data_IF_321845766321
#
_entry.id   IF_321845766321
#
_cell.length_a   1.000
_cell.length_b   1.000
_cell.length_c   1.000
_cell.angle_alpha   90.00
_cell.angle_beta   90.00
_cell.angle_gamma   90.00
#
_symmetry.space_group_name_H-M   'P 1'
#
loop_
_entity.id
_entity.type
_entity.pdbx_description
1 polymer ?
#
# COMPACT_ATOMS: atom_id res chain seq x y z
N UNK A 1 -8.05 -21.97 6.03
CA UNK A 1 -7.97 -20.42 6.03
C UNK A 1 -7.54 -20.20 7.15
N UNK A 2 -6.03 -19.58 7.11
CA UNK A 2 -5.64 -19.05 7.95
C UNK A 2 -6.55 -17.90 8.97
N UNK A 3 -7.37 -18.44 10.31
CA UNK A 3 -8.04 -18.06 10.99
C UNK A 3 -7.24 -16.47 11.76
N UNK A 4 -5.86 -15.90 11.00
CA UNK A 4 -5.96 -14.60 11.31
C UNK A 4 -6.85 -13.18 11.19
N UNK A 5 -7.00 -12.55 11.92
CA UNK A 5 -7.21 -11.31 11.76
C UNK A 5 -6.57 -10.95 10.69
N UNK A 6 -7.18 -9.80 9.56
CA UNK A 6 -6.46 -9.29 8.38
C UNK A 6 -6.74 -7.74 8.52
N UNK A 7 -5.80 -7.52 8.25
CA UNK A 7 -5.05 -5.83 8.05
C UNK A 7 -6.12 -5.19 6.68
N UNK A 8 -6.26 -4.32 6.80
CA UNK A 8 -7.58 -3.82 5.83
C UNK A 8 -6.25 -2.92 4.83
N UNK A 9 -7.06 -2.92 3.44
CA UNK A 9 -6.25 -2.74 2.89
C UNK A 9 -6.97 -1.05 2.08
N UNK A 10 -5.65 -0.25 1.71
CA UNK A 10 -6.54 1.13 1.27
C UNK A 10 -6.60 0.83 -0.25
N UNK A 11 -7.63 1.09 -0.94
CA UNK A 11 -8.08 0.67 -2.65
C UNK A 11 -7.62 2.01 -3.03
N UNK A 12 -7.11 2.41 -4.27
CA UNK A 12 -7.02 3.96 -4.83
C UNK A 12 -7.78 3.59 -5.82
N UNK A 13 -7.48 4.32 -7.21
CA UNK A 13 -8.08 4.84 -8.73
C UNK A 13 -7.47 3.57 -9.34
N UNK A 14 -5.82 2.94 -8.72
CA UNK A 14 -5.38 1.79 -9.86
C UNK A 14 -5.94 0.38 -9.75
N UNK A 15 -6.58 0.05 -8.12
CA UNK A 15 -6.94 -0.70 -7.64
C UNK A 15 -8.46 -0.69 -8.16
N UNK A 16 -9.26 -0.34 -8.23
CA UNK A 16 -10.66 0.18 -8.24
C UNK A 16 -10.59 0.00 -10.04
N UNK A 17 -9.78 0.91 -10.64
CA UNK A 17 -9.59 0.51 -12.29
C UNK A 17 -9.74 -0.88 -12.81
N UNK A 18 -8.82 -1.71 -11.80
CA UNK A 18 -8.58 -3.09 -12.35
C UNK A 18 -9.82 -3.93 -11.86
N UNK A 19 -10.52 -3.39 -10.72
CA UNK A 19 -11.64 -3.94 -10.51
C UNK A 19 -12.98 -4.06 -11.24
N UNK A 20 -12.88 -2.59 -11.80
CA UNK A 20 -13.93 -2.30 -12.65
C UNK A 20 -13.68 -2.77 -14.03
N UNK A 21 -12.79 -3.47 -14.77
CA UNK A 21 -12.17 -3.88 -15.49
C UNK A 21 -12.81 -5.20 -15.47
N UNK A 22 -12.43 -6.23 -14.42
CA UNK A 22 -13.32 -6.80 -14.25
C UNK A 22 -14.70 -7.30 -13.69
N UNK A 23 -15.45 -5.90 -13.80
CA UNK A 23 -16.86 -6.17 -13.48
C UNK A 23 -17.28 -6.27 -12.06
N UNK A 24 -16.17 -6.01 -11.26
CA UNK A 24 -16.44 -6.82 -9.68
C UNK A 24 -16.30 -5.34 -9.04
N UNK A 25 -16.01 -4.04 -9.03
CA UNK A 25 -16.06 -3.22 -8.54
C UNK A 25 -17.57 -2.59 -7.50
N UNK A 26 -18.66 -3.19 -8.40
CA UNK A 26 -19.86 -2.58 -7.79
C UNK A 26 -20.13 -3.36 -6.79
N UNK A 27 -19.68 -4.78 -6.78
CA UNK A 27 -19.73 -5.43 -5.24
C UNK A 27 -18.68 -5.20 -4.30
N UNK A 28 -17.61 -4.98 -5.00
CA UNK A 28 -16.59 -4.35 -3.98
C UNK A 28 -16.62 -3.45 -2.88
N UNK A 29 -17.74 -2.14 -3.90
CA UNK A 29 -17.81 -1.17 -2.75
C UNK A 29 -18.87 -1.12 -1.53
N UNK A 30 -19.95 -2.23 -1.87
CA UNK A 30 -20.72 -2.92 -0.58
C UNK A 30 -19.96 -3.40 0.79
N UNK A 31 -18.71 -3.88 0.73
CA UNK A 31 -17.67 -3.96 1.70
C UNK A 31 -16.73 -3.04 1.97
N UNK A 32 -16.67 -2.04 1.06
CA UNK A 32 -15.56 -0.77 1.44
C UNK A 32 -16.75 0.27 1.88
N UNK A 33 -15.35 0.93 2.79
CA UNK A 33 -15.67 2.35 3.64
C UNK A 33 -14.51 3.54 2.52
N UNK A 34 -15.45 4.41 2.03
CA UNK A 34 -14.34 5.53 1.69
C UNK A 34 -14.24 6.98 2.63
N UNK A 35 -12.78 6.97 2.73
CA UNK A 35 -12.11 7.81 3.79
C UNK A 35 -11.96 8.91 2.67
N UNK A 36 -12.38 10.46 3.52
CA UNK A 36 -11.95 11.67 2.70
C UNK A 36 -11.25 12.01 3.33
N UNK A 37 -10.06 11.45 4.16
CA UNK A 37 -8.99 12.29 5.07
C UNK A 37 -8.14 11.71 5.82
N UNK A 38 -7.50 11.83 6.33
CA UNK A 38 -7.09 11.59 7.93
C UNK A 38 -7.45 12.40 9.20
N UNK A 39 -7.76 11.83 9.95
CA UNK A 39 -7.56 12.66 11.56
C UNK A 39 -6.63 12.08 12.42
N UNK A 40 -5.81 13.19 12.44
CA UNK A 40 -4.50 13.03 13.02
C UNK A 40 -5.15 13.05 14.63
N UNK A 41 -4.02 12.51 15.37
CA UNK A 41 -4.33 12.88 17.04
C UNK A 41 -3.19 13.25 17.57
N UNK A 42 -3.03 13.95 17.64
CA UNK A 42 -2.06 15.11 18.83
C UNK A 42 -1.73 14.11 20.24
N UNK A 43 -1.10 14.18 20.61
CA UNK A 43 -0.36 13.80 22.26
C UNK A 43 -1.46 13.87 23.34
N UNK A 44 -2.01 15.47 23.01
CA UNK A 44 -2.81 15.62 23.87
C UNK A 44 -4.39 15.71 23.28
N UNK A 45 -4.56 14.72 22.56
CA UNK A 45 -5.50 13.75 22.52
C UNK A 45 -6.69 14.89 21.76
N UNK A 46 -6.19 16.02 20.65
CA UNK A 46 -6.27 16.61 20.12
C UNK A 46 -6.65 16.44 18.21
N UNK A 47 -8.00 16.50 17.74
CA UNK A 47 -7.89 16.30 16.38
C UNK A 47 -8.02 17.17 15.30
N UNK A 48 -7.35 16.85 14.40
CA UNK A 48 -7.42 17.84 13.58
C UNK A 48 -7.43 16.60 11.90
N UNK A 49 -8.39 17.48 11.06
CA UNK A 49 -8.84 16.56 9.56
C UNK A 49 -8.22 17.04 9.02
N UNK A 50 -7.65 16.22 7.95
CA UNK A 50 -6.48 16.50 6.61
C UNK A 50 -6.92 15.74 5.70
N UNK A 51 -7.71 16.51 4.67
CA UNK A 51 -8.83 16.25 3.49
C UNK A 51 -7.04 15.49 2.47
N UNK A 52 -7.66 13.83 1.85
CA UNK A 52 -6.58 14.00 1.21
C UNK A 52 -6.80 14.65 -0.04
N UNK A 53 -7.53 14.68 -1.33
CA UNK A 53 -7.85 15.30 -2.11
C UNK A 53 -8.48 17.11 -2.40
N UNK A 54 -8.70 17.01 -3.30
CA UNK A 54 -9.14 18.49 -3.76
C UNK A 54 -10.89 18.43 -3.26
N UNK A 55 -11.60 17.53 -3.98
CA UNK A 55 -12.94 17.41 -3.84
C UNK A 55 -13.24 16.00 -2.91
N UNK A 56 -14.64 15.72 -2.79
CA UNK A 56 -15.08 14.73 -2.34
C UNK A 56 -14.99 13.29 -3.22
N UNK A 57 -14.57 13.34 -4.41
CA UNK A 57 -14.09 12.23 -5.36
C UNK A 57 -13.45 11.37 -5.32
N UNK A 58 -12.24 12.65 -4.48
CA UNK A 58 -11.10 11.80 -4.57
C UNK A 58 -10.32 11.21 -3.24
N UNK A 59 -10.86 10.28 -2.91
CA UNK A 59 -11.37 9.37 -1.93
C UNK A 59 -10.39 7.89 -2.08
N UNK A 60 -9.73 7.38 -0.92
CA UNK A 60 -9.28 5.85 -1.23
C UNK A 60 -10.07 5.41 0.13
N UNK A 61 -10.35 3.98 -0.34
CA UNK A 61 -11.49 2.91 0.51
C UNK A 61 -10.99 2.30 1.17
N UNK A 62 -11.31 2.35 2.96
CA UNK A 62 -10.79 0.99 3.30
C UNK A 62 -11.83 -0.14 3.06
N UNK A 63 -11.03 -1.32 2.87
CA UNK A 63 -11.65 -2.67 2.86
C UNK A 63 -10.77 -3.80 3.47
N UNK A 64 -11.70 -4.42 4.02
CA UNK A 64 -11.05 -5.94 4.90
C UNK A 64 -10.13 -7.15 3.29
N UNK A 65 -9.08 -7.12 3.86
CA UNK A 65 -7.99 -8.13 2.76
C UNK A 65 -9.04 -8.99 3.01
N UNK A 66 -9.09 -10.06 4.22
CA UNK A 66 -10.02 -11.15 3.93
C UNK A 66 -11.61 -10.82 3.26
N UNK A 67 -12.10 -10.53 3.16
CA UNK A 67 -13.54 -10.40 2.54
C UNK A 67 -13.47 -9.56 0.96
N UNK A 68 -12.52 -9.15 0.66
CA UNK A 68 -11.90 -8.71 -0.56
C UNK A 68 -11.42 -9.70 -1.08
N UNK A 69 -10.46 -10.75 -0.19
CA UNK A 69 -10.22 -12.20 -1.26
C UNK A 69 -11.09 -13.16 -1.15
N UNK A 70 -11.61 -12.89 -0.47
CA UNK A 70 -13.02 -14.15 -0.28
C UNK A 70 -13.94 -13.56 -1.63
N UNK A 71 -14.19 -12.38 -1.79
CA UNK A 71 -15.61 -11.69 -3.21
C UNK A 71 -14.41 -12.27 -4.24
N UNK A 72 -13.21 -12.02 -4.36
CA UNK A 72 -12.55 -11.95 -5.81
C UNK A 72 -12.23 -13.97 -5.62
N UNK A 73 -12.33 -14.57 -4.72
CA UNK A 73 -12.03 -16.35 -5.03
C UNK A 73 -13.41 -16.37 -5.51
N UNK A 74 -14.79 -16.26 -5.29
CA UNK A 74 -15.81 -17.05 -5.37
C UNK A 74 -16.05 -16.23 -6.75
N UNK A 75 -15.64 -15.20 -6.92
CA UNK A 75 -15.40 -14.22 -8.76
C UNK A 75 -14.58 -14.97 -9.76
N UNK A 76 -14.04 -15.35 -9.18
CA UNK A 76 -12.85 -16.62 -10.15
C UNK A 76 -13.73 -18.03 -10.01
N UNK A 77 -14.41 -18.52 -9.18
CA UNK A 77 -14.90 -19.84 -9.57
C UNK A 77 -16.01 -19.93 -10.01
N UNK A 78 -17.03 -18.42 -10.01
CA UNK A 78 -18.07 -18.65 -11.40
C UNK A 78 -17.85 -18.14 -12.80
N UNK A 79 -16.03 -17.73 -13.24
CA UNK A 79 -15.65 -17.80 -13.99
C UNK A 79 -14.89 -19.04 -14.75
N UNK A 80 -15.38 -20.34 -13.62
CA UNK A 80 -14.94 -21.64 -13.75
C UNK A 80 -13.33 -21.90 -13.55
N UNK A 81 -12.58 -20.82 -12.74
CA UNK A 81 -11.27 -21.07 -12.46
C UNK A 81 -11.53 -22.18 -11.12
N UNK A 82 -10.15 -23.25 -11.44
CA UNK A 82 -10.14 -24.08 -10.54
C UNK A 82 -9.43 -23.51 -9.18
N UNK A 83 -9.81 -23.63 -8.18
CA UNK A 83 -9.17 -22.82 -7.08
C UNK A 83 -8.49 -24.14 -5.97
N UNK A 84 -6.97 -24.44 -6.30
CA UNK A 84 -7.10 -25.93 -5.09
C UNK A 84 -6.25 -25.56 -3.76
N UNK A 85 -7.23 -25.87 -2.35
CA UNK A 85 -6.59 -25.17 -1.06
C UNK A 85 -5.74 -26.18 -0.57
N UNK A 86 -4.50 -25.59 0.07
CA UNK A 86 -3.69 -26.73 0.98
C UNK A 86 -2.73 -26.91 0.05
N UNK A 87 -2.47 -26.56 -1.05
CA UNK A 87 -1.67 -26.66 -1.86
C UNK A 87 -0.29 -25.67 -2.04
N UNK A 88 1.15 -26.09 -1.52
CA UNK A 88 1.95 -25.21 -1.25
C UNK A 88 2.79 -25.34 -1.99
N UNK A 89 3.06 -24.53 -2.82
CA UNK A 89 4.59 -24.54 -4.00
C UNK A 89 5.83 -24.04 -2.99
N UNK A 90 6.59 -25.35 -3.32
CA UNK A 90 7.75 -25.37 -2.85
C UNK A 90 8.75 -25.27 -3.75
N UNK A 91 8.24 -25.18 -4.80
CA UNK A 91 9.59 -24.89 -5.94
C UNK A 91 9.29 -25.34 -7.65
N UNK A 92 9.84 -25.13 -8.65
CA UNK A 92 9.52 -24.94 -9.97
C UNK A 92 10.71 -25.07 -10.83
N UNK A 93 10.59 -26.23 -11.58
CA UNK A 93 11.12 -26.34 -12.78
C UNK A 93 11.15 -25.90 -13.92
N UNK A 94 11.91 -24.80 -13.72
CA UNK A 94 11.61 -23.14 -14.72
C UNK A 94 11.94 -23.79 -16.16
N UNK A 95 12.63 -24.68 -16.43
CA UNK A 95 12.63 -25.26 -18.24
C UNK A 95 11.22 -26.07 -18.79
N UNK A 96 10.83 -27.34 -17.71
CA UNK A 96 9.55 -27.78 -18.08
C UNK A 96 8.62 -26.86 -17.44
N UNK A 97 8.77 -26.00 -16.77
CA UNK A 97 7.01 -25.37 -15.85
C UNK A 97 6.05 -26.00 -15.08
N UNK A 98 6.79 -27.00 -14.52
CA UNK A 98 6.83 -28.05 -13.89
C UNK A 98 6.77 -28.11 -12.21
N UNK A 99 5.39 -27.35 -11.44
CA UNK A 99 5.62 -27.35 -10.25
C UNK A 99 5.45 -27.70 -9.29
N UNK A 100 6.49 -28.04 -7.99
CA UNK A 100 6.37 -29.19 -6.95
C UNK A 100 5.14 -28.30 -6.00
N UNK A 101 3.95 -29.17 -5.53
CA UNK A 101 3.46 -28.75 -4.57
C UNK A 101 3.38 -29.93 -3.61
N UNK A 102 3.36 -29.58 -2.40
CA UNK A 102 3.15 -30.39 -1.30
C UNK A 102 1.83 -29.97 -0.44
N UNK A 103 0.56 -31.02 -0.43
CA UNK A 103 -0.25 -31.12 0.30
C UNK A 103 -0.17 -30.37 1.93
N UNK A 104 -0.68 -29.17 2.53
CA UNK A 104 -0.47 -29.04 3.59
C UNK A 104 -0.89 -29.84 4.69
N UNK A 105 -1.57 -30.70 4.69
CA UNK A 105 -2.43 -31.72 5.16
C UNK A 105 -2.35 -33.34 5.61
N UNK A 106 -1.93 -33.35 4.16
CA UNK A 106 -1.00 -35.00 4.21
C UNK A 106 0.26 -35.21 4.20
N UNK A 107 0.99 -33.77 3.56
CA UNK A 107 2.07 -34.34 3.42
C UNK A 107 2.74 -34.64 2.30
N UNK A 108 1.93 -35.51 1.08
CA UNK A 108 2.46 -35.53 0.30
C UNK A 108 2.50 -34.72 -0.98
N UNK A 109 3.92 -34.70 -1.57
CA UNK A 109 4.44 -33.89 -2.65
C UNK A 109 3.56 -34.38 -4.25
N UNK A 110 3.87 -33.68 -5.21
CA UNK A 110 2.92 -33.97 -6.43
C UNK A 110 3.31 -33.01 -7.27
N UNK A 111 4.15 -33.47 -8.34
CA UNK A 111 3.98 -32.16 -9.89
C UNK A 111 2.69 -31.65 -10.45
N UNK A 112 2.57 -30.65 -10.67
CA UNK A 112 1.43 -29.96 -11.45
C UNK A 112 2.88 -29.71 -12.71
N UNK A 113 2.83 -29.92 -14.48
CA UNK A 113 3.23 -29.16 -15.35
C UNK A 113 1.90 -28.18 -16.10
N UNK A 114 2.91 -27.30 -16.69
CA UNK A 114 1.84 -26.38 -16.58
C UNK A 114 2.53 -25.64 -18.34
N UNK A 115 1.74 -24.74 -19.11
CA UNK A 115 2.21 -23.91 -20.09
C UNK A 115 3.11 -22.88 -19.31
N UNK A 116 2.15 -22.25 -18.99
CA UNK A 116 2.52 -20.76 -18.41
C UNK A 116 2.59 -21.03 -16.93
N UNK A 117 3.23 -20.32 -15.99
CA UNK A 117 3.07 -20.28 -14.61
C UNK A 117 3.17 -18.62 -14.72
N UNK A 118 2.56 -17.89 -13.59
CA UNK A 118 2.43 -17.01 -12.74
C UNK A 118 2.32 -16.78 -11.84
N UNK A 119 3.74 -16.41 -10.59
CA UNK A 119 3.80 -16.72 -9.38
C UNK A 119 3.77 -15.38 -8.61
N UNK A 120 2.43 -15.62 -7.84
CA UNK A 120 1.88 -14.13 -6.93
C UNK A 120 2.10 -14.65 -5.82
N UNK A 121 3.74 -15.58 -5.09
CA UNK A 121 3.15 -16.29 -3.91
C UNK A 121 3.73 -15.92 -3.14
N UNK A 122 4.01 -14.34 -3.32
CA UNK A 122 4.10 -12.86 -2.27
C UNK A 122 5.92 -12.92 -2.18
N UNK A 123 5.87 -12.15 -0.97
CA UNK A 123 7.48 -11.62 -0.49
C UNK A 123 8.58 -12.73 -0.25
N UNK A 124 8.20 -13.75 -0.06
CA UNK A 124 8.96 -14.61 0.18
C UNK A 124 8.82 -16.22 -0.87
N UNK A 125 8.52 -15.81 -2.09
CA UNK A 125 8.02 -16.28 -3.54
C UNK A 125 8.97 -17.30 -3.30
N UNK A 126 8.55 -18.62 -3.44
CA UNK A 126 9.14 -19.94 -3.61
C UNK A 126 9.66 -20.14 -5.65
N UNK A 127 8.53 -19.44 -6.24
CA UNK A 127 8.68 -19.07 -7.30
C UNK A 127 10.44 -17.98 -7.78
N UNK A 128 10.42 -17.52 -7.00
CA UNK A 128 11.73 -16.60 -7.25
C UNK A 128 12.81 -17.27 -6.94
N UNK A 129 12.52 -17.79 -5.76
CA UNK A 129 13.64 -18.92 -5.12
C UNK A 129 14.41 -19.52 -6.06
N UNK A 130 13.64 -20.38 -7.12
CA UNK A 130 14.59 -20.96 -8.30
C UNK A 130 14.93 -20.03 -9.07
N UNK A 131 14.36 -19.00 -9.44
CA UNK A 131 14.91 -18.06 -10.31
C UNK A 131 16.16 -17.30 -9.84
N UNK A 132 16.39 -17.23 -8.29
CA UNK A 132 17.65 -16.59 -7.93
C UNK A 132 18.70 -17.91 -8.15
N UNK A 133 18.69 -19.28 -8.72
CA UNK A 133 19.51 -19.78 -8.97
C UNK A 133 19.94 -19.62 -10.44
N UNK A 134 19.44 -18.81 -11.25
CA UNK A 134 19.67 -18.64 -12.41
C UNK A 134 21.41 -17.32 -12.17
N UNK A 135 22.00 -17.62 -13.72
CA UNK A 135 22.73 -16.80 -13.86
C UNK A 135 22.33 -15.55 -14.19
N UNK A 136 22.83 -14.12 -13.48
CA UNK A 136 22.69 -12.67 -13.87
C UNK A 136 21.31 -12.60 -13.32
N UNK A 137 20.54 -13.27 -12.47
CA UNK A 137 19.34 -12.21 -11.79
C UNK A 137 19.66 -11.39 -10.79
N UNK A 138 19.28 -10.34 -10.47
CA UNK A 138 19.79 -9.18 -9.65
C UNK A 138 18.05 -9.52 -8.75
N UNK A 139 18.71 -9.49 -7.03
CA UNK A 139 17.90 -9.43 -6.06
C UNK A 139 18.13 -8.70 -5.21
N UNK A 140 17.29 -7.88 -4.38
CA UNK A 140 17.66 -7.16 -3.19
C UNK A 140 16.47 -7.32 -2.38
N UNK A 141 17.00 -7.34 -0.89
CA UNK A 141 15.77 -7.83 0.10
C UNK A 141 16.20 -6.88 1.21
N UNK A 142 15.26 -5.95 1.53
CA UNK A 142 15.24 -5.18 2.46
C UNK A 142 14.32 -4.86 3.74
N UNK A 143 14.70 -5.36 4.89
CA UNK A 143 14.09 -5.14 6.08
C UNK A 143 14.25 -3.82 6.83
N UNK A 144 12.91 -2.67 6.93
CA UNK A 144 13.01 -1.96 7.82
C UNK A 144 13.43 -2.47 9.33
N UNK A 145 14.32 -1.65 9.95
CA UNK A 145 14.33 -2.21 11.45
C UNK A 145 12.58 -1.33 12.22
N UNK A 146 11.84 -2.02 11.88
CA UNK A 146 10.63 -1.80 12.07
C UNK A 146 9.39 -3.18 12.38
N UNK A 147 8.66 -2.87 13.12
CA UNK A 147 7.60 -3.98 13.00
C UNK A 147 6.47 -3.40 12.81
N UNK A 148 5.22 -4.14 12.70
CA UNK A 148 3.48 -4.17 12.80
C UNK A 148 3.50 -4.93 14.05
N UNK A 149 2.32 -4.50 14.41
CA UNK A 149 1.74 -4.96 15.14
C UNK A 149 -0.31 -4.74 14.78
N UNK A 150 -0.74 -6.01 14.27
CA UNK A 150 -2.29 -5.89 14.34
C UNK A 150 -3.03 -6.07 15.87
N UNK A 151 -3.55 -4.86 15.85
CA UNK A 151 -5.12 -4.64 16.92
C UNK A 151 -5.97 -4.73 16.40
N UNK A 152 -7.01 -3.95 17.31
CA UNK A 152 -8.60 -3.98 16.74
C UNK A 152 -9.28 -2.89 17.96
N UNK A 153 -9.95 -1.85 17.19
CA UNK A 153 -10.94 -0.83 17.87
C UNK A 153 -11.99 -2.12 17.72
N UNK A 154 -13.28 -2.52 18.88
CA UNK A 154 -14.50 -2.78 18.36
C UNK A 154 -14.99 -1.92 18.03
N UNK A 155 -16.30 -2.28 17.84
CA UNK A 155 -17.67 -1.69 17.62
C UNK A 155 -18.20 -1.38 18.83
N UNK A 156 -18.63 0.05 18.90
CA UNK A 156 -19.06 1.20 19.91
C UNK A 156 -20.51 0.55 19.96
N UNK A 157 -21.09 1.16 20.91
CA UNK A 157 -22.16 0.94 21.09
C UNK A 157 -23.44 0.88 20.26
N UNK A 158 -24.40 -0.38 19.75
CA UNK A 158 -25.31 -0.54 19.05
C UNK A 158 -24.40 -0.90 17.80
N UNK A 159 -22.86 -1.83 17.92
CA UNK A 159 -22.65 -2.02 16.41
C UNK A 159 -22.18 -0.40 15.46
N UNK A 160 -21.98 0.50 16.08
CA UNK A 160 -21.62 1.88 15.44
C UNK A 160 -19.72 1.74 15.42
N UNK A 161 -19.21 2.75 14.89
CA UNK A 161 -17.89 3.05 14.41
C UNK A 161 -17.84 3.81 15.85
N UNK A 162 -16.53 3.64 16.68
CA UNK A 162 -16.21 4.30 17.80
C UNK A 162 -15.24 5.76 17.72
N UNK A 163 -15.14 6.00 16.10
CA UNK A 163 -14.46 6.93 15.78
C UNK A 163 -15.04 7.40 14.29
N UNK A 164 -14.45 8.63 14.12
CA UNK A 164 -15.04 8.98 12.52
C UNK A 164 -14.77 8.24 11.51
N UNK A 165 -16.02 7.46 11.07
CA UNK A 165 -15.88 6.58 9.81
C UNK A 165 -15.35 6.99 8.30
N UNK A 166 -15.30 8.12 8.47
CA UNK A 166 -14.40 8.44 7.09
C UNK A 166 -14.02 9.00 6.63
N UNK A 167 -12.78 8.57 7.83
CA UNK A 167 -11.26 8.84 7.86
C UNK A 167 -10.15 8.12 8.41
N UNK A 168 -9.07 8.22 7.95
CA UNK A 168 -8.24 7.48 8.31
C UNK A 168 -7.43 7.70 9.25
N UNK A 169 -7.49 6.98 10.84
CA UNK A 169 -7.05 7.91 11.95
C UNK A 169 -5.51 7.53 11.84
N UNK A 170 -5.17 8.49 12.31
CA UNK A 170 -3.17 8.48 12.62
C UNK A 170 -2.89 9.12 13.88
N UNK A 171 -2.26 7.99 14.49
CA UNK A 171 -1.91 8.89 16.23
C UNK A 171 0.07 8.67 15.93
N UNK A 172 0.51 9.73 15.01
CA UNK A 172 2.12 9.98 14.83
C UNK A 172 2.59 10.57 16.21
N UNK A 173 3.81 9.52 16.36
CA UNK A 173 4.72 9.87 17.44
C UNK A 173 6.32 9.83 17.33
N UNK A 174 6.46 10.91 16.40
CA UNK A 174 7.82 10.97 16.10
C UNK A 174 8.52 9.43 15.40
N UNK A 175 9.36 8.88 16.09
CA UNK A 175 9.54 7.50 15.76
C UNK A 175 8.62 5.92 15.60
N UNK A 176 7.20 6.07 15.89
CA UNK A 176 6.64 5.23 15.68
C UNK A 176 5.11 5.91 15.64
N UNK A 177 4.14 5.20 15.25
CA UNK A 177 2.79 5.35 14.86
C UNK A 177 1.46 4.24 15.16
N UNK A 178 0.54 5.05 15.31
CA UNK A 178 -0.80 3.70 15.24
C UNK A 178 -1.54 4.30 14.30
N UNK A 179 -2.30 3.46 13.55
CA UNK A 179 -3.35 3.80 12.64
C UNK A 179 -4.26 2.68 12.81
N UNK A 180 -5.34 3.93 12.00
CA UNK A 180 -6.76 2.48 11.98
C UNK A 180 -7.82 2.97 11.06
N UNK A 181 -7.90 1.70 10.75
CA UNK A 181 -9.04 2.08 9.13
C UNK A 181 -10.41 1.28 9.52
N UNK A 182 -11.50 2.07 8.82
CA UNK A 182 -12.57 1.00 9.16
C UNK A 182 -13.42 -0.12 8.64
N UNK A 183 -14.00 -0.98 9.57
CA UNK A 183 -14.48 -1.92 8.74
C UNK A 183 -16.00 -1.63 8.38
N UNK A 184 -17.01 -2.18 7.73
CA UNK A 184 -18.49 -2.18 7.53
C UNK A 184 -18.85 -2.60 8.92
N UNK A 185 -18.42 -3.42 10.05
CA UNK A 185 -19.11 -4.31 10.83
C UNK A 185 -19.02 -2.93 12.19
N UNK A 186 -18.63 -2.21 11.59
CA UNK A 186 -18.55 -1.00 12.44
C UNK A 186 -17.06 -0.99 13.94
N UNK A 187 -15.95 -2.22 13.30
CA UNK A 187 -14.59 -2.07 14.30
C UNK A 187 -13.45 -1.28 13.41
N UNK A 188 -12.74 -1.07 14.03
CA UNK A 188 -11.61 -0.54 13.57
C UNK A 188 -10.35 -1.84 12.96
N UNK A 189 -9.85 -1.75 11.72
CA UNK A 189 -8.26 -3.01 11.93
C UNK A 189 -7.37 -1.68 12.85
N UNK A 190 -6.69 -1.75 13.28
CA UNK A 190 -5.41 -0.55 13.62
C UNK A 190 -3.91 -1.64 13.73
N UNK A 191 -3.34 -0.63 13.42
CA UNK A 191 -2.00 -1.36 13.08
C UNK A 191 -0.69 -0.11 13.94
N UNK A 192 -0.19 -0.69 14.68
CA UNK A 192 0.74 -0.28 15.26
C UNK A 192 2.58 -0.37 15.05
N UNK A 193 3.20 1.05 14.10
CA UNK A 193 4.25 0.37 13.53
C UNK A 193 5.63 0.72 14.73
N UNK A 194 6.15 0.00 15.24
CA UNK A 194 7.19 0.46 16.47
C UNK A 194 8.34 -0.17 15.57
N UNK A 195 9.57 0.80 16.20
CA UNK A 195 10.94 -0.14 16.11
C UNK A 195 11.15 -1.40 17.32
N UNK A 196 11.99 -2.22 16.57
CA UNK A 196 12.17 -3.80 16.84
C UNK A 196 12.83 -3.18 18.61
N UNK A 197 13.73 -2.69 18.36
CA UNK A 197 14.73 -2.57 19.53
C UNK A 197 15.26 -0.82 19.70
N UNK A 198 15.77 -0.21 20.93
CA UNK A 198 15.52 0.79 21.39
C UNK A 198 14.58 1.23 22.53
N UNK A 199 13.97 2.09 23.44
CA UNK A 199 13.34 2.75 24.29
C UNK A 199 12.18 2.59 24.04
N UNK A 200 11.37 2.98 23.01
CA UNK A 200 10.14 2.98 22.56
C UNK A 200 9.85 2.19 21.35
N UNK A 201 10.18 0.71 22.24
CA UNK A 201 10.21 -0.47 20.99
C UNK A 201 9.46 -1.92 21.35
N UNK A 202 9.14 -2.95 20.43
CA UNK A 202 9.04 -4.04 20.90
C UNK A 202 9.61 -4.59 21.84
N UNK A 203 10.51 -4.65 21.90
CA UNK A 203 11.69 -5.07 22.87
C UNK A 203 11.27 -4.81 24.07
N UNK A 204 10.61 -3.61 24.29
CA UNK A 204 10.20 -2.92 25.70
C UNK A 204 9.08 -3.99 26.17
N UNK A 205 7.98 -4.44 25.21
CA UNK A 205 6.94 -4.70 25.84
C UNK A 205 6.69 -6.27 25.94
N UNK A 206 7.01 -6.92 26.78
CA UNK A 206 7.05 -8.18 27.47
C UNK A 206 5.80 -8.75 28.28
N UNK A 207 5.49 -8.13 28.77
CA UNK A 207 4.53 -8.00 29.77
C UNK A 207 2.93 -7.31 29.53
N UNK A 208 1.45 -7.94 30.00
CA UNK A 208 0.61 -7.16 30.32
C UNK A 208 0.71 -5.84 30.46
N UNK A 209 1.20 -5.26 31.59
CA UNK A 209 1.35 -4.27 32.27
C UNK A 209 2.07 -3.23 31.06
N UNK A 210 3.41 -3.82 30.94
CA UNK A 210 4.26 -2.93 29.80
C UNK A 210 3.56 -2.39 28.57
N UNK A 211 2.82 -3.19 27.89
CA UNK A 211 1.95 -2.70 26.95
C UNK A 211 1.30 -1.68 27.33
N UNK A 212 0.18 -1.80 28.53
CA UNK A 212 -1.11 -1.19 28.82
C UNK A 212 -0.35 0.31 28.98
N UNK A 213 0.63 0.55 30.36
CA UNK A 213 0.97 1.43 30.52
C UNK A 213 1.85 2.44 29.23
N UNK A 214 2.74 1.99 28.09
CA UNK A 214 3.03 2.80 26.76
C UNK A 214 1.98 2.89 26.17
N UNK A 215 0.95 2.46 25.85
CA UNK A 215 -0.58 2.65 25.33
C UNK A 215 -0.79 3.77 25.73
N UNK A 216 -1.04 3.74 26.91
CA UNK A 216 -1.21 5.15 28.03
C UNK A 216 -0.40 6.13 28.25
N UNK A 217 0.66 5.98 28.08
CA UNK A 217 1.30 7.11 27.56
C UNK A 217 1.79 7.89 26.10
N UNK A 218 1.23 7.13 25.36
CA UNK A 218 1.58 7.29 23.77
C UNK A 218 0.38 7.64 23.53
N UNK A 219 -0.54 7.02 23.59
CA UNK A 219 -2.11 6.66 22.62
C UNK A 219 -3.28 6.59 23.83
N UNK A 220 -3.24 7.77 24.69
CA UNK A 220 -3.88 7.76 25.95
C UNK A 220 -5.73 7.95 25.23
N UNK A 221 -5.86 8.40 24.13
CA UNK A 221 -7.38 8.74 23.92
C UNK A 221 -7.90 7.21 22.87
N UNK A 222 -6.72 6.44 22.46
CA UNK A 222 -6.66 5.25 22.08
C UNK A 222 -7.05 4.29 23.03
N UNK A 223 -6.55 4.04 24.28
CA UNK A 223 -6.89 3.14 25.17
C UNK A 223 -7.84 2.76 25.51
N UNK A 224 -9.05 3.33 26.11
CA UNK A 224 -10.43 3.97 26.34
C UNK A 224 -11.35 3.02 25.10
N UNK A 225 -10.75 2.39 23.82
CA UNK A 225 -11.49 2.00 22.69
C UNK A 225 -11.13 0.80 22.99
N UNK A 226 -10.00 -0.14 23.34
CA UNK A 226 -9.10 -0.95 23.20
C UNK A 226 -9.46 -1.69 23.91
N UNK A 227 -10.51 -2.52 25.18
CA UNK A 227 -10.77 -3.08 26.11
C UNK A 227 -10.27 -4.37 26.35
N UNK A 228 -9.57 -5.03 24.82
CA UNK A 228 -8.54 -5.82 24.75
C UNK A 228 -7.42 -6.10 24.18
N UNK A 229 -6.73 -4.96 24.74
CA UNK A 229 -5.20 -4.17 23.88
C UNK A 229 -4.27 -5.39 24.63
N UNK A 230 -3.70 -5.76 25.44
CA UNK A 230 -2.92 -6.32 25.50
C UNK A 230 -2.79 -8.09 25.36
N UNK A 231 -4.31 -8.66 25.20
CA UNK A 231 -4.38 -9.79 25.03
C UNK A 231 -4.46 -9.96 23.21
N UNK A 232 -4.82 -9.11 22.82
CA UNK A 232 -4.59 -8.78 21.77
C UNK A 232 -3.25 -8.55 20.54
N UNK A 233 -2.51 -7.66 21.56
CA UNK A 233 -0.99 -7.53 21.38
C UNK A 233 -0.20 -8.51 21.30
N UNK A 234 -0.75 -9.80 22.54
CA UNK A 234 0.25 -10.89 22.41
C UNK A 234 -0.48 -11.85 21.63
N UNK A 235 -1.64 -11.72 21.50
CA UNK A 235 -1.95 -12.98 20.00
C UNK A 235 -1.84 -12.87 18.90
N UNK A 236 -1.69 -11.67 18.65
CA UNK A 236 -0.79 -11.69 17.58
C UNK A 236 0.54 -11.42 17.47
N UNK A 237 0.91 -11.95 16.11
CA UNK A 237 2.29 -11.66 15.72
C UNK A 237 2.96 -10.51 15.65
N UNK A 238 4.52 -10.31 15.36
CA UNK A 238 4.90 -9.29 15.13
C UNK A 238 5.06 -9.59 13.54
N UNK A 239 5.15 -8.75 12.48
CA UNK A 239 5.73 -8.89 11.27
C UNK A 239 6.39 -8.16 11.26
N UNK A 240 7.24 -8.28 10.11
CA UNK A 240 8.60 -7.50 9.52
C UNK A 240 8.05 -6.72 7.97
N UNK A 241 8.66 -5.53 7.78
CA UNK A 241 8.23 -4.65 7.00
C UNK A 241 9.76 -5.38 5.52
N UNK A 242 9.19 -5.56 4.64
CA UNK A 242 10.23 -6.04 3.16
C UNK A 242 9.82 -5.25 2.41
N UNK A 243 10.70 -4.57 1.41
CA UNK A 243 10.68 -4.44 0.21
C UNK A 243 11.66 -5.37 -0.46
N UNK A 244 10.93 -5.87 -1.73
CA UNK A 244 11.82 -6.64 -2.77
C UNK A 244 11.81 -5.82 -3.70
N UNK A 245 13.01 -6.09 -4.54
CA UNK A 245 13.65 -5.98 -6.03
C UNK A 245 14.47 -6.69 -6.82
N UNK A 246 13.31 -7.27 -7.73
CA UNK A 246 14.52 -8.42 -8.27
C UNK A 246 14.30 -8.21 -9.65
N UNK A 247 15.36 -9.05 -10.99
CA UNK A 247 14.47 -8.72 -12.50
C UNK A 247 16.13 -10.17 -13.20
N UNK A 248 15.47 -10.57 -13.77
CA UNK A 248 14.49 -10.38 -14.35
C UNK A 248 13.19 -11.06 -13.71
N UNK A 249 12.03 -10.44 -13.91
CA UNK A 249 11.18 -11.30 -13.16
C UNK A 249 10.11 -12.12 -14.15
N UNK A 250 10.66 -12.88 -15.51
CA UNK A 250 10.10 -13.81 -16.58
C UNK A 250 11.59 -14.68 -16.44
N UNK A 251 10.76 -16.04 -16.82
CA UNK A 251 11.69 -16.95 -17.46
C UNK A 251 11.61 -17.97 -18.33
N UNK A 252 12.08 -18.76 -19.43
CA UNK A 252 11.99 -19.56 -20.25
C UNK A 252 10.67 -19.22 -21.08
N UNK A 253 10.12 -18.04 -21.35
CA UNK A 253 9.52 -17.59 -22.02
C UNK A 253 7.71 -18.24 -21.28
N UNK A 254 8.01 -18.77 -20.29
CA UNK A 254 6.50 -19.59 -19.12
C UNK A 254 6.26 -18.92 -18.15
N UNK A 255 7.32 -18.48 -17.33
CA UNK A 255 6.95 -18.25 -15.43
C UNK A 255 7.26 -16.64 -15.88
N UNK A 256 6.66 -16.52 -14.87
CA UNK A 256 6.39 -14.85 -15.11
C UNK A 256 6.57 -14.15 -12.96
N UNK A 257 7.06 -13.51 -12.51
CA UNK A 257 6.25 -12.81 -11.32
C UNK A 257 5.73 -11.98 -11.35
N UNK A 258 4.75 -11.86 -10.40
CA UNK A 258 4.08 -10.77 -10.54
C UNK A 258 3.67 -10.63 -9.01
N UNK A 259 2.87 -8.81 -8.61
CA UNK A 259 2.72 -8.29 -7.48
C UNK A 259 3.96 -8.65 -6.24
N UNK A 260 3.88 -9.20 -4.86
CA UNK A 260 4.85 -8.94 -4.16
C UNK A 260 5.88 -9.97 -4.38
N UNK A 261 5.37 -11.07 -5.21
CA UNK A 261 7.06 -12.03 -5.58
C UNK A 261 8.14 -11.44 -6.64
N UNK A 262 7.38 -10.19 -7.26
CA UNK A 262 8.39 -9.62 -7.84
C UNK A 262 9.23 -8.51 -7.37
N UNK A 263 8.08 -7.57 -6.75
CA UNK A 263 8.35 -6.46 -6.52
C UNK A 263 7.44 -6.09 -4.42
N UNK A 264 7.77 -6.72 -3.98
CA UNK A 264 6.50 -6.15 -1.96
C UNK A 264 7.60 -4.35 -2.17
N UNK A 265 6.21 -3.84 -1.64
CA UNK A 265 6.86 -2.67 -0.74
C UNK A 265 6.57 -2.43 0.55
N UNK A 266 6.80 -1.67 1.55
CA UNK A 266 6.44 -0.99 3.03
C UNK A 266 4.93 -0.60 2.86
N UNK A 267 4.46 -0.63 3.66
CA UNK A 267 2.68 -0.21 3.72
C UNK A 267 2.48 1.41 3.55
N UNK A 268 3.56 1.83 3.93
CA UNK A 268 3.15 3.75 4.19
C UNK A 268 2.56 4.42 3.07
N UNK A 269 2.61 4.34 1.91
CA UNK A 269 1.83 4.80 0.73
C UNK A 269 0.41 4.15 0.65
N UNK A 270 0.06 2.89 1.19
CA UNK A 270 -1.06 2.38 0.89
C UNK A 270 -1.18 1.42 -0.05
N UNK A 271 -0.05 1.22 -1.40
CA UNK A 271 0.35 1.33 -2.79
C UNK A 271 0.46 -0.42 -2.98
N UNK A 272 0.51 -1.32 -2.26
CA UNK A 272 1.12 -2.50 -2.52
C UNK A 272 -0.44 -3.42 -3.15
N UNK A 273 -1.64 -2.93 -2.99
CA UNK A 273 -2.21 -3.78 -3.54
C UNK A 273 -2.44 -3.85 -5.14
N UNK A 274 -2.55 -1.72 -5.03
CA UNK A 274 -3.19 -1.25 -6.08
C UNK A 274 -1.59 -1.36 -7.46
N UNK A 275 -0.83 -1.55 -6.59
CA UNK A 275 0.67 -1.72 -7.51
C UNK A 275 0.18 -3.01 -7.98
N UNK A 276 -0.71 -4.02 -7.42
CA UNK A 276 -0.55 -5.52 -7.85
C UNK A 276 -1.44 -5.64 -8.69
N UNK A 277 -2.93 -4.86 -8.57
CA UNK A 277 -3.60 -4.80 -9.50
C UNK A 277 -3.55 -4.24 -10.82
N UNK A 278 -2.57 -3.05 -10.76
CA UNK A 278 -2.02 -2.65 -11.52
C UNK A 278 -1.25 -3.21 -13.02
N UNK A 279 -0.52 -3.99 -12.04
CA UNK A 279 0.08 -5.01 -12.50
C UNK A 279 -0.46 -6.29 -13.58
N UNK A 280 -2.09 -6.59 -13.02
CA UNK A 280 -3.40 -7.49 -13.94
C UNK A 280 -3.44 -6.73 -15.12
N UNK A 281 -4.16 -5.36 -14.79
CA UNK A 281 -4.75 -4.85 -15.75
C UNK A 281 -3.27 -4.64 -16.99
N UNK A 282 -2.57 -4.27 -16.80
CA UNK A 282 -1.26 -3.89 -18.03
C UNK A 282 -0.18 -5.57 -18.23
N UNK A 283 -1.02 -6.65 -17.76
CA UNK A 283 -0.78 -7.89 -18.33
C UNK A 283 -1.55 -8.22 -19.21
N UNK A 284 -3.10 -7.77 -19.12
CA UNK A 284 -4.24 -8.25 -19.38
C UNK A 284 -3.72 -7.39 -20.87
N UNK A 285 -3.70 -6.51 -20.59
CA UNK A 285 -3.76 -5.15 -22.07
C UNK A 285 -2.26 -6.08 -22.96
N UNK A 286 -1.65 -6.29 -22.59
CA UNK A 286 -0.13 -7.50 -23.09
C UNK A 286 -1.11 -8.55 -23.94
N UNK A 287 -1.59 -9.19 -23.38
CA UNK A 287 -2.09 -10.85 -23.38
C UNK A 287 -3.25 -10.51 -24.83
N UNK A 288 -4.09 -9.17 -24.70
CA UNK A 288 -4.38 -8.80 -25.75
C UNK A 288 -3.92 -8.49 -26.92
N UNK A 289 -2.66 -7.92 -27.13
CA UNK A 289 -1.87 -7.43 -27.83
C UNK A 289 -0.75 -8.33 -28.44
N UNK A 290 -0.69 -9.26 -27.84
CA UNK A 290 0.33 -10.32 -28.36
C UNK A 290 -0.17 -11.80 -27.99
N UNK A 291 -1.55 -12.00 -28.14
CA UNK A 291 -2.13 -13.59 -28.87
C UNK A 291 -1.26 -14.61 -28.07
N UNK A 292 -1.04 -14.47 -27.08
CA UNK A 292 -0.01 -15.97 -26.74
C UNK A 292 1.32 -16.03 -26.61
N UNK A 293 1.87 -15.19 -27.40
CA UNK A 293 3.40 -14.75 -27.12
C UNK A 293 3.82 -14.75 -25.98
N UNK A 294 3.87 -15.57 -25.01
CA UNK A 294 4.18 -15.04 -23.53
C UNK A 294 5.75 -14.98 -23.29
N UNK A 295 6.86 -15.25 -24.31
CA UNK A 295 7.95 -14.85 -24.20
C UNK A 295 7.94 -13.23 -24.27
N UNK A 296 7.29 -12.82 -25.02
CA UNK A 296 7.15 -10.95 -25.16
C UNK A 296 6.58 -10.74 -24.52
N UNK A 297 5.23 -11.02 -24.14
CA UNK A 297 4.90 -10.67 -23.09
C UNK A 297 4.82 -10.35 -21.91
N UNK A 298 5.84 -11.56 -21.40
CA UNK A 298 6.69 -11.06 -20.29
C UNK A 298 7.93 -10.32 -20.31
N UNK A 299 8.25 -10.03 -21.30
CA UNK A 299 9.66 -9.45 -21.50
C UNK A 299 9.04 -7.98 -21.34
N UNK A 300 8.25 -7.47 -22.31
CA UNK A 300 7.10 -5.95 -22.32
C UNK A 300 6.69 -6.29 -21.03
N UNK A 301 5.64 -6.91 -20.43
CA UNK A 301 5.70 -6.58 -19.12
C UNK A 301 6.81 -5.93 -18.03
N UNK A 302 7.79 -6.53 -18.24
CA UNK A 302 8.77 -6.23 -17.14
C UNK A 302 9.04 -4.97 -17.55
N UNK A 303 9.51 -4.84 -18.24
CA UNK A 303 9.85 -3.43 -19.23
C UNK A 303 8.88 -2.24 -18.85
N UNK A 304 7.78 -2.50 -18.87
CA UNK A 304 6.91 -1.34 -18.31
C UNK A 304 6.93 -1.17 -16.66
N UNK A 305 6.91 -2.73 -16.27
CA UNK A 305 6.58 -2.21 -14.91
C UNK A 305 7.50 -1.85 -13.71
N UNK A 306 8.78 -2.25 -14.03
CA UNK A 306 9.78 -2.60 -13.15
C UNK A 306 9.88 -0.82 -12.81
N UNK A 307 10.34 -0.25 -14.15
CA UNK A 307 10.33 1.31 -13.64
C UNK A 307 9.71 1.62 -12.40
N UNK A 308 8.46 1.70 -12.57
CA UNK A 308 6.83 1.99 -11.93
C UNK A 308 6.81 1.38 -10.62
N UNK A 309 7.15 -0.13 -10.47
CA UNK A 309 7.91 -0.70 -9.20
C UNK A 309 8.60 0.07 -8.56
N UNK A 310 9.76 -0.03 -9.03
CA UNK A 310 10.78 0.83 -8.27
C UNK A 310 10.17 2.24 -7.70
N UNK A 311 10.11 2.79 -8.12
CA UNK A 311 9.50 4.09 -8.13
C UNK A 311 8.72 4.10 -6.65
N UNK A 312 7.63 3.59 -6.69
CA UNK A 312 6.42 3.16 -5.79
C UNK A 312 7.56 2.86 -4.68
N UNK A 313 8.44 1.97 -4.55
CA UNK A 313 9.03 1.47 -3.62
C UNK A 313 10.08 2.56 -2.71
N UNK A 314 10.43 3.45 -3.86
CA UNK A 314 11.18 4.47 -3.34
C UNK A 314 9.97 5.69 -2.41
N UNK A 315 8.95 5.65 -3.34
CA UNK A 315 7.84 6.99 -2.93
C UNK A 315 6.92 6.28 -1.61
N UNK A 316 6.96 4.61 -1.54
CA UNK A 316 6.56 4.40 0.22
C UNK A 316 7.63 4.30 1.43
N UNK A 317 9.15 4.36 0.66
CA UNK A 317 9.73 4.64 2.30
C UNK A 317 9.96 6.12 2.54
N UNK A 318 9.69 7.13 1.07
CA UNK A 318 10.09 8.47 1.49
C UNK A 318 8.92 9.25 1.92
N UNK A 319 7.35 8.29 2.12
CA UNK A 319 6.15 8.32 2.78
C UNK A 319 6.50 7.33 4.19
N UNK A 320 7.25 6.72 4.15
CA UNK A 320 7.22 6.61 5.69
C UNK A 320 7.70 7.48 6.68
N UNK A 321 9.34 8.38 6.48
CA UNK A 321 9.46 9.03 6.70
C UNK A 321 8.92 10.50 7.08
N UNK A 322 8.28 10.76 5.75
CA UNK A 322 6.98 11.86 5.95
C UNK A 322 5.66 11.39 7.09
N UNK A 323 5.43 10.27 7.14
CA UNK A 323 4.03 9.76 8.33
C UNK A 323 5.16 10.19 9.46
N UNK A 324 6.33 9.53 9.89
CA UNK A 324 6.52 9.08 10.89
C UNK A 324 7.31 10.55 11.65
N UNK A 325 7.56 11.40 11.01
CA UNK A 325 8.40 12.36 11.32
C UNK A 325 7.62 14.15 11.07
N UNK A 326 7.28 14.54 10.17
CA UNK A 326 6.80 15.70 9.86
C UNK A 326 5.24 15.96 9.70
N UNK A 327 4.12 14.70 9.85
CA UNK A 327 2.79 15.19 9.55
C UNK A 327 2.37 15.71 10.95
N UNK A 328 3.09 16.10 11.72
CA UNK A 328 2.71 17.04 12.83
C UNK A 328 3.27 18.37 12.92
N UNK A 329 4.09 18.15 11.91
CA UNK A 329 4.90 19.84 11.64
C UNK A 329 4.49 20.98 10.80
N UNK A 330 4.04 22.19 11.76
CA UNK A 330 3.39 23.16 11.38
C UNK A 330 4.08 23.72 10.25
N UNK A 331 5.03 23.62 9.62
CA UNK A 331 6.04 24.11 8.12
C UNK A 331 5.37 22.69 7.08
N UNK A 332 5.36 21.83 8.18
CA UNK A 332 4.87 20.74 6.54
C UNK A 332 3.48 20.79 6.19
N UNK A 333 2.28 21.37 7.28
CA UNK A 333 1.19 21.53 7.10
C UNK A 333 1.18 22.64 6.18
N UNK A 334 1.86 24.00 6.54
CA UNK A 334 1.75 24.89 5.90
C UNK A 334 1.80 25.07 4.23
N UNK A 335 3.01 23.99 4.08
CA UNK A 335 3.76 23.43 2.25
C UNK A 335 2.31 22.60 1.83
N UNK A 336 1.32 21.98 2.62
CA UNK A 336 0.28 21.22 2.14
C UNK A 336 -0.49 22.03 1.75
N UNK A 337 -1.16 23.25 2.26
CA UNK A 337 -1.80 24.25 1.79
C UNK A 337 -1.73 25.19 0.88
N UNK A 338 -0.26 25.15 0.48
CA UNK A 338 0.21 25.68 -0.54
C UNK A 338 0.53 25.22 -1.74
N UNK A 339 0.26 23.37 -1.58
CA UNK A 339 0.39 22.53 -2.51
C UNK A 339 -1.02 22.22 -3.05
N UNK A 340 -1.90 22.07 -2.13
CA UNK A 340 -3.77 22.28 -2.52
C UNK A 340 -3.80 24.42 -3.37
N UNK A 341 -3.45 25.14 -2.95
CA UNK A 341 -3.34 26.39 -3.60
C UNK A 341 -2.79 26.42 -5.22
N UNK A 342 -1.47 26.09 -4.96
CA UNK A 342 -0.94 26.04 -6.57
C UNK A 342 -1.81 24.77 -7.64
N UNK A 343 -2.09 23.66 -6.92
CA UNK A 343 -3.01 22.44 -7.63
C UNK A 343 -4.38 23.53 -8.22
N UNK A 344 -5.00 24.06 -7.21
CA UNK A 344 -6.29 24.91 -7.52
C UNK A 344 -5.91 26.01 -8.62
N UNK A 345 -5.27 26.82 -8.56
CA UNK A 345 -4.56 27.62 -10.15
C UNK A 345 -3.97 26.76 -10.85
N UNK A 346 -3.17 25.61 -10.92
CA UNK A 346 -2.46 25.32 -12.06
C UNK A 346 -2.97 24.00 -12.39
N UNK A 347 -4.09 23.21 -12.47
CA UNK A 347 -4.56 22.30 -12.59
C UNK A 347 -3.58 21.04 -13.17
N UNK A 348 -3.78 21.78 -14.55
CA UNK A 348 -2.82 20.62 -15.37
C UNK A 348 -1.26 20.54 -15.36
N UNK A 349 -0.58 21.54 -14.51
CA UNK A 349 0.53 21.63 -14.63
C UNK A 349 1.07 21.21 -12.75
N UNK A 350 0.51 21.31 -12.25
CA UNK A 350 0.75 21.05 -10.64
C UNK A 350 -0.26 20.28 -9.75
N UNK A 351 0.14 18.96 -10.15
CA UNK A 351 -0.66 18.43 -9.68
C UNK A 351 -0.16 17.11 -8.41
N UNK A 352 -0.09 17.73 -6.85
CA UNK A 352 0.42 16.96 -6.17
C UNK A 352 0.73 15.64 -6.01
N UNK A 353 1.98 15.43 -5.65
CA UNK A 353 2.55 14.10 -5.26
C UNK A 353 2.18 13.10 -5.18
N UNK A 354 0.95 13.10 -4.32
CA UNK A 354 0.14 12.33 -3.66
C UNK A 354 -1.30 11.87 -4.41
N UNK A 355 -1.55 12.76 -5.24
CA UNK A 355 -2.08 12.95 -6.30
C UNK A 355 -2.10 11.97 -7.13
N UNK A 356 -1.06 12.65 -7.97
CA UNK A 356 -0.42 11.83 -9.06
C UNK A 356 -0.69 10.13 -8.71
N UNK A 357 -0.27 9.87 -7.44
CA UNK A 357 0.05 8.69 -6.95
C UNK A 357 -1.53 7.55 -6.59
N UNK A 358 -2.19 8.28 -6.18
CA UNK A 358 -3.88 7.90 -5.50
C UNK A 358 -4.78 8.08 -6.37
N UNK A 359 -5.07 9.47 -6.71
CA UNK A 359 -6.17 9.80 -7.46
C UNK A 359 -5.79 9.44 -9.10
N UNK A 360 -4.88 9.72 -9.55
CA UNK A 360 -4.47 9.38 -10.71
C UNK A 360 -3.76 8.05 -11.23
N UNK A 361 -3.68 7.53 -12.46
CA UNK A 361 -3.24 6.32 -13.03
C UNK A 361 -1.62 6.84 -13.65
N UNK A 362 -1.32 8.17 -13.14
CA UNK A 362 -0.18 8.62 -13.58
C UNK A 362 0.78 7.69 -13.11
N UNK A 363 2.34 7.42 -14.50
CA UNK A 363 2.86 6.39 -13.94
C UNK A 363 3.69 6.89 -12.64
N UNK A 364 3.89 5.79 -12.04
CA UNK A 364 4.92 6.03 -10.60
C UNK A 364 6.20 6.26 -10.94
N UNK A 365 6.87 6.29 -11.59
CA UNK A 365 8.14 6.66 -12.05
C UNK A 365 7.85 8.20 -12.41
N UNK A 366 6.83 8.93 -13.21
CA UNK A 366 6.35 10.10 -13.44
C UNK A 366 6.13 11.26 -12.19
N UNK A 367 5.19 10.35 -11.63
CA UNK A 367 5.32 10.76 -9.80
C UNK A 367 5.89 11.11 -8.95
N UNK A 368 7.40 10.06 -9.17
CA UNK A 368 8.72 10.00 -8.45
C UNK A 368 9.54 11.33 -8.69
N UNK A 369 9.60 11.47 -9.92
CA UNK A 369 10.68 12.34 -10.55
C UNK A 369 9.57 13.93 -10.58
N UNK A 370 8.43 13.79 -10.99
CA UNK A 370 7.58 15.47 -11.05
C UNK A 370 7.81 16.06 -9.18
N UNK A 371 7.44 15.03 -8.29
CA UNK A 371 7.81 15.12 -6.89
C UNK A 371 8.59 16.00 -6.68
N UNK A 372 9.81 14.88 -6.87
CA UNK A 372 11.21 15.76 -6.72
C UNK A 372 11.36 17.05 -6.72
N UNK A 373 11.11 17.90 -8.35
CA UNK A 373 10.57 18.53 -8.62
C UNK A 373 9.51 19.78 -7.83
N UNK A 374 8.81 19.09 -7.76
CA UNK A 374 7.78 20.20 -6.90
C UNK A 374 7.98 19.86 -5.56
N UNK A 375 9.08 19.26 -4.61
CA UNK A 375 9.55 19.62 -3.63
C UNK A 375 10.81 20.53 -3.45
N UNK A 376 11.56 20.97 -4.70
CA UNK A 376 12.27 21.83 -4.80
C UNK A 376 11.74 23.00 -5.10
N UNK A 377 10.65 23.55 -6.11
CA UNK A 377 9.75 24.26 -6.07
C UNK A 377 9.19 25.14 -4.26
N UNK A 378 8.65 24.18 -3.74
CA UNK A 378 7.83 24.40 -2.72
C UNK A 378 8.93 24.93 -1.52
N UNK A 379 9.97 24.65 -1.60
CA UNK A 379 10.81 24.67 -0.76
C UNK A 379 11.45 25.73 -0.96
N UNK A 380 11.55 26.35 -2.11
CA UNK A 380 11.89 27.95 -2.74
C UNK A 380 10.56 28.87 -2.60
N UNK A 381 9.51 28.33 -2.80
CA UNK A 381 8.22 29.29 -2.61
C UNK A 381 7.69 29.31 -0.82
N UNK A 382 8.02 28.42 -0.07
CA UNK A 382 7.58 29.21 1.14
C UNK A 382 8.79 29.40 1.44
N UNK A 383 9.98 29.12 1.48
CA UNK A 383 10.92 30.23 2.38
C UNK A 383 10.38 31.92 2.82
N UNK A 384 10.45 31.66 4.00
CA UNK A 384 10.34 33.43 4.87
C UNK A 384 8.86 33.68 4.77
N UNK A 385 8.05 33.07 4.62
CA UNK A 385 6.58 33.01 4.60
C UNK A 385 5.75 31.86 4.98
N UNK A 386 4.81 32.28 5.74
CA UNK A 386 3.84 31.50 6.94
C UNK A 386 2.27 31.49 6.28
N UNK A 387 2.25 32.38 5.60
CA UNK A 387 0.55 32.06 5.03
C UNK A 387 0.57 32.20 3.55
N UNK A 388 -0.69 31.28 2.76
CA UNK A 388 -0.49 31.19 1.68
C UNK A 388 -1.04 32.39 1.27
N UNK A 389 -1.63 33.57 1.34
CA UNK A 389 -1.30 34.76 0.88
C UNK A 389 -0.65 35.81 0.69
N UNK A 390 0.60 35.44 1.15
CA UNK A 390 1.92 36.37 0.95
C UNK A 390 2.81 35.15 -0.06
N UNK A 391 1.98 34.55 -0.81
CA UNK A 391 2.72 33.59 -1.88
C UNK A 391 2.67 34.70 -2.74
N UNK A 392 4.06 34.59 -3.74
CA UNK A 392 4.41 35.58 -4.87
C UNK A 392 4.04 34.20 -6.08
N UNK A 393 2.64 34.43 -6.66
CA UNK A 393 2.08 33.76 -7.53
C UNK A 393 2.78 33.90 -8.54
N UNK A 394 3.47 35.09 -9.07
CA UNK A 394 3.90 35.56 -10.75
C UNK A 394 5.77 34.28 -10.65
N UNK A 395 5.85 34.47 -9.27
CA UNK A 395 7.60 33.16 -9.11
C UNK A 395 6.79 32.06 -9.39
N UNK A 396 6.06 32.21 -8.93
CA UNK A 396 5.01 30.41 -8.30
C UNK A 396 4.85 30.04 -9.89
N UNK A 397 3.95 30.32 -10.75
CA UNK A 397 3.41 30.36 -12.37
C UNK A 397 4.82 29.89 -13.03
N UNK A 398 6.15 31.22 -13.22
CA UNK A 398 7.35 31.04 -13.92
C UNK A 398 7.44 29.86 -13.24
N UNK A 399 7.80 29.55 -12.06
CA UNK A 399 8.90 28.30 -11.55
C UNK A 399 8.22 27.12 -12.34
N UNK A 400 6.72 27.11 -11.86
CA UNK A 400 6.10 25.81 -11.88
C UNK A 400 6.12 25.67 -13.37
N UNK A 401 5.93 26.42 -14.51
CA UNK A 401 5.56 26.35 -16.20
C UNK A 401 6.70 26.16 -16.73
N UNK A 402 8.10 26.78 -15.99
CA UNK A 402 9.29 26.48 -16.75
C UNK A 402 10.11 25.33 -16.43
N UNK A 403 9.62 24.15 -15.55
CA UNK A 403 10.29 23.00 -14.52
C UNK A 403 9.27 21.97 -14.79
N UNK A 404 7.67 22.17 -15.11
CA UNK A 404 6.77 20.90 -14.78
C UNK A 404 6.02 21.14 -16.44
N UNK A 405 5.94 20.01 -17.17
CA UNK A 405 5.20 20.36 -18.79
C UNK A 405 3.57 19.57 -18.19
N UNK A 406 2.73 20.17 -18.59
CA UNK A 406 1.29 19.73 -18.85
C UNK A 406 1.46 18.28 -18.43
N UNK A 407 0.35 17.63 -17.41
CA UNK A 407 0.01 16.10 -17.46
C UNK A 407 -1.25 16.08 -18.44
N UNK A 408 -1.43 14.54 -18.94
CA UNK A 408 -2.53 14.48 -19.82
C UNK A 408 -2.98 13.43 -18.71
N UNK A 409 -3.96 14.15 -17.86
CA UNK A 409 -4.72 13.62 -17.12
C UNK A 409 -5.98 12.66 -17.83
N UNK A 410 -6.04 11.55 -17.67
CA UNK A 410 -7.10 10.38 -18.71
C UNK A 410 -8.62 11.13 -17.72
N UNK A 411 -8.93 11.28 -17.91
CA UNK A 411 -10.39 11.57 -17.57
C UNK A 411 -11.11 10.47 -16.80
#
# INVERSE_FOLDING_TARGET
>A
MSGGRSINLALSTRGIHALTQADLWKEMQTIAIPMKGRMMHSVASELTFQRYGKDDAEVIYSISRSELNIALMNAAEVQGVEIVFQQRCSGINLKEGSLQLRDEVTGESRTLDSMVVIGCDGSASAIRSEMLRQSRFNFSQQYLNYGYKELTIPAGANGKHALETHALHIWPRGNHMLIALPNVDGTFACILFLPFEGADSFAQLNTHSEVVEFFRARFPDAVPLMPGLAENFFANPTGAMVTIQCSPWHAEGRVLLLGDAAHAIVPFFGQGINCGFEDCTQLLELIGQHSGDWARIFAEFEKRRKVNTDAIADLALENFVEMRDRVGDARFLFRKKVELALEAKLPKVFVPKYSMVTFHRIPYATALERGRVQDRILTELCEGIERVEDLDWSKAEQLITSQLLPLEIAA
#
